data_IF_612691565114
#
_entry.id   IF_612691565114
#
_cell.length_a   1.000
_cell.length_b   1.000
_cell.length_c   1.000
_cell.angle_alpha   90.00
_cell.angle_beta   90.00
_cell.angle_gamma   90.00
#
_symmetry.space_group_name_H-M   'P 1'
#
loop_
_entity.id
_entity.type
_entity.pdbx_description
1 polymer ?
#
# COMPACT_ATOMS: atom_id res chain seq x y z
N UNK A 1 10.85 -18.84 27.23
CA UNK A 1 9.36 -18.79 26.26
C UNK A 1 10.06 -17.83 25.12
N UNK A 2 9.83 -18.11 23.83
CA UNK A 2 10.96 -17.55 22.63
C UNK A 2 9.21 -16.57 22.02
N UNK A 3 9.53 -15.94 22.13
CA UNK A 3 8.26 -14.90 21.18
C UNK A 3 8.55 -14.69 19.98
N UNK A 4 8.65 -15.39 18.74
CA UNK A 4 8.69 -15.22 17.21
C UNK A 4 8.43 -13.99 16.85
N UNK A 5 8.47 -13.08 16.96
CA UNK A 5 8.01 -12.39 15.94
C UNK A 5 8.53 -12.66 14.58
N UNK A 6 7.93 -13.38 13.81
CA UNK A 6 8.22 -13.30 12.53
C UNK A 6 8.14 -12.43 11.88
N UNK A 7 9.50 -11.34 11.37
CA UNK A 7 9.34 -10.57 10.03
C UNK A 7 8.54 -10.52 9.28
N UNK A 8 7.41 -9.52 8.93
CA UNK A 8 6.63 -9.45 7.92
C UNK A 8 7.26 -8.71 7.05
N UNK A 9 8.31 -9.60 6.15
CA UNK A 9 8.72 -9.02 5.21
C UNK A 9 7.65 -8.98 3.94
N UNK A 10 7.14 -7.57 3.55
CA UNK A 10 6.63 -7.31 2.70
C UNK A 10 7.43 -7.22 1.66
N UNK A 11 7.13 -8.19 0.30
CA UNK A 11 7.66 -7.64 -0.38
C UNK A 11 8.52 -6.48 -0.91
N UNK A 12 9.80 -6.30 -0.23
CA UNK A 12 10.18 -4.67 -0.36
C UNK A 12 10.39 -4.79 -1.94
N UNK A 13 10.27 -3.71 -2.26
CA UNK A 13 9.94 -2.90 -4.11
C UNK A 13 11.51 -2.67 -3.81
N UNK A 14 12.36 -3.45 -4.59
CA UNK A 14 13.90 -2.92 -4.29
C UNK A 14 14.40 -1.50 -4.69
N UNK A 15 13.43 -0.65 -5.24
CA UNK A 15 13.35 0.87 -5.38
C UNK A 15 13.18 1.33 -3.94
N UNK A 16 12.83 0.76 -2.73
CA UNK A 16 12.41 1.69 -1.30
C UNK A 16 13.50 1.32 -0.97
N UNK A 17 14.43 2.20 -0.06
CA UNK A 17 15.55 2.32 0.40
C UNK A 17 14.86 1.41 1.80
N UNK A 18 15.83 0.54 2.67
CA UNK A 18 15.59 0.20 3.99
C UNK A 18 14.47 1.25 5.43
N UNK A 19 15.40 2.87 4.77
CA UNK A 19 14.57 3.77 5.97
C UNK A 19 13.20 3.85 5.59
N UNK A 20 12.80 3.80 4.75
CA UNK A 20 11.39 3.83 4.08
C UNK A 20 10.67 3.01 4.71
N UNK A 21 10.60 1.20 4.83
CA UNK A 21 10.32 0.45 5.60
C UNK A 21 10.18 0.89 7.31
N UNK A 22 11.34 1.38 7.36
CA UNK A 22 12.12 1.27 9.31
C UNK A 22 10.79 2.75 9.80
N UNK A 23 10.14 3.71 9.24
CA UNK A 23 9.52 4.63 9.32
C UNK A 23 7.93 3.93 9.14
N UNK A 24 7.25 3.49 7.99
CA UNK A 24 6.53 2.42 8.19
C UNK A 24 6.05 1.81 8.96
N UNK A 25 7.30 1.34 9.45
CA UNK A 25 7.00 -0.02 10.91
C UNK A 25 6.69 1.05 12.08
N UNK A 26 7.11 2.39 12.26
CA UNK A 26 6.94 3.18 13.21
C UNK A 26 5.47 3.41 13.30
N UNK A 27 4.70 3.92 12.16
CA UNK A 27 3.41 3.92 11.93
C UNK A 27 2.46 2.85 12.27
N UNK A 28 2.95 1.89 12.26
CA UNK A 28 1.96 0.40 12.45
C UNK A 28 2.05 0.06 13.91
N UNK A 29 3.43 -0.01 14.12
CA UNK A 29 3.79 0.34 16.34
C UNK A 29 2.44 1.45 16.50
N UNK A 30 2.45 2.18 16.29
CA UNK A 30 1.58 3.41 16.80
C UNK A 30 0.15 2.93 16.51
N UNK A 31 -0.16 2.45 15.20
CA UNK A 31 -1.35 2.12 15.13
C UNK A 31 -1.80 1.05 15.73
N UNK A 32 -0.97 0.23 15.87
CA UNK A 32 -1.38 -1.11 16.68
C UNK A 32 -1.18 -0.89 17.73
N UNK A 33 -0.80 0.20 18.19
CA UNK A 33 -1.09 0.26 20.05
C UNK A 33 -2.21 1.10 20.07
N UNK A 34 -2.66 2.02 19.82
CA UNK A 34 -4.14 2.57 19.78
C UNK A 34 -5.18 1.37 19.06
N UNK A 35 -4.76 0.42 17.89
CA UNK A 35 -5.88 -0.30 18.17
C UNK A 35 -6.12 -1.45 19.24
N UNK A 36 -5.53 -1.52 20.01
CA UNK A 36 -5.72 -2.17 21.07
C UNK A 36 -6.68 -1.40 22.52
N UNK A 37 -6.63 -0.04 22.29
CA UNK A 37 -7.40 0.61 23.32
C UNK A 37 -8.66 0.95 22.48
N UNK A 38 -8.58 1.45 20.97
CA UNK A 38 -10.26 1.80 20.40
C UNK A 38 -10.57 1.33 19.36
N UNK A 39 -10.25 -0.01 19.36
CA UNK A 39 -10.38 -1.51 18.32
C UNK A 39 -10.29 -0.93 16.78
N UNK A 40 -9.60 -2.11 15.87
CA UNK A 40 -8.90 -2.34 14.76
C UNK A 40 -10.01 -1.10 13.39
N UNK A 41 -11.18 -1.34 13.72
CA UNK A 41 -11.96 -0.15 12.66
C UNK A 41 -12.05 0.92 12.77
N UNK A 42 -11.61 1.17 14.32
CA UNK A 42 -11.62 2.93 14.22
C UNK A 42 -10.21 2.98 14.61
N UNK A 43 -9.72 2.49 14.36
CA UNK A 43 -8.21 2.66 13.70
C UNK A 43 -7.93 3.11 12.30
N UNK A 44 -8.29 2.10 11.82
CA UNK A 44 -7.92 1.70 10.51
C UNK A 44 -8.74 3.09 9.78
N UNK A 45 -9.74 3.23 10.21
CA UNK A 45 -10.11 4.80 9.47
C UNK A 45 -9.43 6.23 10.07
N UNK A 46 -8.96 6.12 11.15
CA UNK A 46 -8.10 7.80 11.76
C UNK A 46 -6.95 7.52 11.29
N UNK A 47 -5.96 5.80 10.57
CA UNK A 47 -4.97 5.99 9.72
C UNK A 47 -5.39 6.45 8.51
N UNK A 48 -6.44 6.46 8.21
CA UNK A 48 -6.82 6.74 6.49
C UNK A 48 -7.13 8.26 6.83
N UNK A 49 -7.46 8.50 7.23
CA UNK A 49 -7.68 10.21 7.34
C UNK A 49 -6.59 10.97 7.87
N UNK A 50 -5.59 10.24 8.93
CA UNK A 50 -4.10 10.94 9.28
C UNK A 50 -3.57 10.96 8.14
N UNK A 51 -3.77 9.75 6.91
CA UNK A 51 -2.94 9.83 5.71
C UNK A 51 -3.19 10.82 4.82
N UNK A 52 -4.64 10.84 4.64
CA UNK A 52 -5.44 12.04 3.91
C UNK A 52 -4.69 13.29 4.18
N UNK A 53 -4.61 14.00 5.43
CA UNK A 53 -4.17 14.74 6.01
C UNK A 53 -2.89 15.33 5.49
N UNK A 54 -1.46 14.19 6.21
CA UNK A 54 -0.64 14.44 5.65
C UNK A 54 -0.51 14.75 3.48
N UNK A 55 -0.74 13.94 3.35
CA UNK A 55 -0.76 13.90 1.39
C UNK A 55 -1.19 14.51 0.95
N UNK A 56 -2.26 15.90 1.34
CA UNK A 56 -3.36 16.69 1.13
C UNK A 56 -2.30 17.99 1.44
N UNK A 57 -1.59 17.98 2.64
CA UNK A 57 -0.44 18.76 2.73
C UNK A 57 0.92 18.68 1.63
N UNK A 58 1.44 17.65 1.20
CA UNK A 58 2.01 17.51 0.61
C UNK A 58 1.57 17.72 -0.63
N UNK A 59 0.73 17.60 -1.03
CA UNK A 59 0.29 18.07 -2.57
C UNK A 59 0.44 19.38 -3.03
N UNK A 60 -0.60 20.26 -2.05
CA UNK A 60 -0.30 21.82 -1.65
C UNK A 60 1.26 22.11 -1.88
N UNK A 61 2.12 21.58 -0.93
CA UNK A 61 3.36 22.29 -1.17
C UNK A 61 4.32 21.77 -2.58
N UNK A 62 3.68 21.04 -3.38
CA UNK A 62 4.37 20.44 -5.04
C UNK A 62 3.99 21.25 -5.90
N UNK A 63 2.71 21.64 -5.87
CA UNK A 63 2.26 22.11 -6.87
C UNK A 63 2.04 23.71 -7.00
N UNK A 64 1.96 24.38 -8.23
CA UNK A 64 1.99 25.57 -8.40
C UNK A 64 -0.08 25.48 -8.70
N UNK A 65 -0.05 24.57 -9.32
CA UNK A 65 -1.40 24.25 -10.09
C UNK A 65 -2.51 24.13 -9.55
N UNK A 66 -2.69 23.80 -7.68
CA UNK A 66 -3.92 23.17 -6.85
C UNK A 66 -4.92 22.97 -7.70
N UNK A 67 -6.14 23.80 -8.45
CA UNK A 67 -6.95 23.32 -8.83
C UNK A 67 -7.05 22.80 -10.34
N UNK A 68 -5.94 23.00 -10.97
CA UNK A 68 -5.84 22.26 -12.46
C UNK A 68 -5.91 20.69 -11.95
N UNK A 69 -4.50 20.70 -11.20
CA UNK A 69 -3.86 19.29 -11.10
C UNK A 69 -4.98 18.28 -10.20
N UNK A 70 -5.68 19.01 -8.89
CA UNK A 70 -6.72 18.12 -8.22
C UNK A 70 -7.33 16.63 -8.03
N UNK A 71 -7.94 16.50 -9.11
CA UNK A 71 -8.73 15.36 -9.73
C UNK A 71 -7.47 14.20 -10.26
N UNK A 72 -6.42 14.88 -11.15
CA UNK A 72 -5.54 13.62 -11.10
C UNK A 72 -4.37 13.24 -9.98
N UNK A 73 -4.66 14.28 -8.98
CA UNK A 73 -3.79 13.67 -8.04
C UNK A 73 -4.39 12.71 -7.17
N UNK A 74 -6.13 12.90 -6.90
CA UNK A 74 -7.14 12.19 -6.06
C UNK A 74 -6.80 10.67 -7.04
N UNK A 75 -6.98 11.15 -8.22
CA UNK A 75 -7.13 9.53 -9.12
C UNK A 75 -5.61 8.66 -8.41
N UNK A 76 -4.85 9.51 -8.90
CA UNK A 76 -2.97 8.69 -8.87
C UNK A 76 -2.87 8.39 -7.09
N UNK A 77 -3.74 9.17 -5.79
CA UNK A 77 -3.28 8.31 -4.71
C UNK A 77 -4.58 7.37 -4.40
N UNK A 78 -5.60 7.60 -4.73
CA UNK A 78 -6.66 5.81 -4.77
C UNK A 78 -6.38 5.18 -5.07
N UNK A 79 -5.81 5.39 -7.03
CA UNK A 79 -5.11 4.10 -7.57
C UNK A 79 -4.30 3.25 -6.30
N UNK A 80 -2.97 4.14 -6.22
CA UNK A 80 -2.17 3.45 -5.63
C UNK A 80 -2.60 2.88 -4.12
N UNK A 81 -3.38 3.66 -3.73
CA UNK A 81 -4.13 2.56 -2.49
C UNK A 81 -4.38 2.04 -2.68
N UNK A 82 -5.55 1.48 -3.31
CA UNK A 82 -6.09 0.18 -4.05
C UNK A 82 -5.05 -0.72 -4.42
N UNK A 83 -4.13 -0.50 -5.07
CA UNK A 83 -2.91 -1.46 -5.49
C UNK A 83 -1.78 -1.68 -4.49
N UNK A 84 -1.55 -0.86 -3.50
CA UNK A 84 -1.31 -1.53 -1.97
C UNK A 84 -2.29 -2.65 -1.27
N UNK A 85 -3.04 -1.67 -1.43
CA UNK A 85 -3.99 -2.53 -0.37
C UNK A 85 -4.49 -4.38 -0.85
N UNK A 86 -4.54 -4.69 -2.43
CA UNK A 86 -4.81 -5.57 -2.98
C UNK A 86 -3.47 -6.38 -2.71
N UNK A 87 -1.83 -5.86 -3.02
CA UNK A 87 -0.92 -6.77 -2.64
C UNK A 87 -0.95 -6.85 -0.97
N UNK A 88 -1.24 -6.43 -0.18
CA UNK A 88 -1.10 -6.69 1.00
C UNK A 88 -2.56 -7.80 1.56
N UNK A 89 -3.83 -7.72 0.98
CA UNK A 89 -4.68 -8.77 0.77
C UNK A 89 -4.16 -9.78 0.51
N UNK A 90 -3.93 -10.08 -0.95
CA UNK A 90 -3.00 -11.27 -1.08
C UNK A 90 -2.19 -11.72 -0.68
N UNK A 91 -1.56 -11.37 -0.11
CA UNK A 91 0.06 -11.39 0.69
C UNK A 91 -0.24 -12.18 1.73
N UNK A 92 -1.63 -11.26 2.61
CA UNK A 92 -1.95 -12.26 3.58
C UNK A 92 -2.88 -13.38 3.89
N UNK A 93 -3.31 -13.47 2.61
CA UNK A 93 -4.57 -14.48 1.92
C UNK A 93 -3.51 -15.59 2.05
N UNK A 94 -2.37 -15.74 1.20
CA UNK A 94 -1.06 -16.46 0.87
C UNK A 94 -0.62 -16.91 2.36
N UNK A 95 -0.37 -16.11 2.97
CA UNK A 95 0.75 -16.64 3.98
C UNK A 95 -0.33 -17.77 5.22
N UNK A 96 -1.62 -17.07 5.20
CA UNK A 96 -2.61 -17.85 6.39
C UNK A 96 -3.50 -18.82 5.30
N UNK A 97 -3.00 -19.26 4.18
CA UNK A 97 -3.42 -20.13 3.57
C UNK A 97 -4.85 -19.73 3.29
N UNK A 98 -5.72 -18.89 3.19
CA UNK A 98 -7.10 -18.04 3.52
C UNK A 98 -7.52 -17.74 1.74
N UNK A 99 -8.62 -18.39 0.67
CA UNK A 99 -8.89 -17.51 -0.11
C UNK A 99 -9.79 -16.32 0.13
N UNK A 100 -8.87 -15.13 -0.63
CA UNK A 100 -9.34 -13.34 -0.56
C UNK A 100 -9.71 -13.02 -2.04
N UNK A 101 -10.10 -14.12 -2.42
CA UNK A 101 -11.09 -13.89 -3.93
C UNK A 101 -10.49 -13.25 -4.98
N UNK A 102 -11.18 -12.96 -5.57
CA UNK A 102 -10.84 -11.84 -6.81
C UNK A 102 -9.42 -10.59 -6.70
N UNK A 103 -8.41 -10.85 -7.24
CA UNK A 103 -7.63 -9.87 -7.57
C UNK A 103 -7.53 -8.68 -8.70
N UNK A 104 -8.03 -7.73 -8.65
CA UNK A 104 -7.89 -6.53 -9.70
C UNK A 104 -6.07 -6.41 -9.79
N UNK A 105 -4.88 -6.88 -8.66
CA UNK A 105 -3.74 -6.30 -8.96
C UNK A 105 -3.34 -7.21 -10.04
N UNK A 106 -3.69 -8.24 -9.68
CA UNK A 106 -2.86 -9.92 -10.66
C UNK A 106 -3.68 -9.93 -12.00
N UNK A 107 -4.72 -9.66 -12.21
CA UNK A 107 -5.22 -9.87 -13.29
C UNK A 107 -4.40 -8.47 -14.50
N UNK A 108 -3.86 -6.90 -13.88
CA UNK A 108 -3.25 -6.10 -14.21
C UNK A 108 -1.88 -6.53 -14.36
N UNK A 109 -1.33 -7.26 -13.34
CA UNK A 109 0.27 -7.43 -13.56
C UNK A 109 0.02 -7.93 -14.74
N UNK A 110 -0.94 -9.56 -15.14
CA UNK A 110 -1.17 -10.46 -16.35
C UNK A 110 -1.16 -9.97 -17.33
N UNK A 111 -2.00 -8.49 -17.85
CA UNK A 111 -2.15 -7.94 -18.88
C UNK A 111 -1.07 -7.06 -19.18
N UNK A 112 -0.41 -6.69 -18.13
CA UNK A 112 0.88 -5.83 -18.63
C UNK A 112 1.85 -6.79 -18.80
N UNK A 113 1.76 -7.91 -18.88
CA UNK A 113 2.59 -9.42 -18.72
C UNK A 113 2.11 -9.63 -20.27
N UNK A 114 1.15 -9.99 -20.85
CA UNK A 114 0.68 -10.47 -21.89
C UNK A 114 0.97 -9.06 -23.17
N UNK A 115 1.20 -7.80 -22.47
CA UNK A 115 1.54 -7.21 -24.18
C UNK A 115 2.99 -6.73 -23.72
N UNK A 116 3.64 -6.75 -22.64
CA UNK A 116 5.41 -6.89 -22.89
C UNK A 116 5.58 -8.10 -23.52
N UNK A 117 5.07 -9.15 -23.44
CA UNK A 117 5.08 -10.43 -24.19
C UNK A 117 5.05 -9.85 -25.64
N UNK A 118 4.04 -9.55 -25.73
CA UNK A 118 4.19 -9.56 -27.27
C UNK A 118 4.78 -8.37 -28.07
N UNK A 119 5.56 -7.20 -26.80
CA UNK A 119 6.95 -6.04 -27.26
C UNK A 119 7.73 -7.17 -26.96
N UNK A 120 8.24 -8.20 -26.70
CA UNK A 120 9.25 -8.80 -27.04
C UNK A 120 10.03 -8.81 -25.76
N UNK A 121 9.35 -7.58 -24.20
CA UNK A 121 9.89 -7.18 -23.26
C UNK A 121 10.02 -8.00 -21.87
N UNK A 122 10.40 -7.69 -20.98
CA UNK A 122 11.19 -9.10 -19.64
C UNK A 122 9.35 -8.69 -19.53
N UNK A 123 8.74 -9.67 -18.58
CA UNK A 123 8.02 -9.32 -17.67
C UNK A 123 8.25 -8.69 -16.13
N UNK A 124 7.29 -8.33 -15.86
CA UNK A 124 7.14 -7.50 -14.42
C UNK A 124 6.51 -8.30 -13.19
N UNK A 125 7.51 -8.05 -12.03
CA UNK A 125 6.98 -8.12 -10.83
C UNK A 125 7.35 -7.62 -9.92
#
# INVERSE_FOLDING_TARGET
>A
MTDNTTDQQAVADPRLDPKFFAVVNEYLELTNKHAKEHGLKRISMASMYAASRFNAHAFMAQTNDIAGERQQFLDYMTNLYRQMLNEHIDGLGHERGVDVGHSELKEYIEKMNAEREAQGLPRVG
#
